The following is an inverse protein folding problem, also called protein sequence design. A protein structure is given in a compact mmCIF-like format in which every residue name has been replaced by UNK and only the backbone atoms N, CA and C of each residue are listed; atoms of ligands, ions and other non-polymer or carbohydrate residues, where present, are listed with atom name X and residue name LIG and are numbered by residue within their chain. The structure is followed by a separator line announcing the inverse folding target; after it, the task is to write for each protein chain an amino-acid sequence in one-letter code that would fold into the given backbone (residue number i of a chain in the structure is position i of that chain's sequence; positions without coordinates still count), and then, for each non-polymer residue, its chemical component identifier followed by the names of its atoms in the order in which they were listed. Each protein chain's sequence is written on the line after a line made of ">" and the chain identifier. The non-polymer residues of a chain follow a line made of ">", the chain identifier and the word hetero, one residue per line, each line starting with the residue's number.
data_IF_076536358733
#
_entry.id   IF_076536358733
#
_cell.length_a   1.000
_cell.length_b   1.000
_cell.length_c   1.000
_cell.angle_alpha   90.00
_cell.angle_beta   90.00
_cell.angle_gamma   90.00
#
_symmetry.space_group_name_H-M   'P 1'
#
loop_
_entity.id
_entity.type
_entity.pdbx_description
1 polymer ?
#
# COMPACT_ATOMS: atom_id res chain seq x y z
N UNK A 1 14.62 11.40 -14.72
CA UNK A 1 13.33 11.51 -14.02
C UNK A 1 12.37 10.18 -15.21
N UNK A 2 11.79 8.98 -14.32
CA UNK A 2 11.06 7.78 -14.56
C UNK A 2 11.02 6.88 -13.37
N UNK A 3 10.76 6.34 -12.60
CA UNK A 3 10.80 5.58 -11.71
C UNK A 3 9.15 5.08 -11.99
N UNK A 4 9.14 4.14 -13.07
CA UNK A 4 7.76 3.60 -12.64
C UNK A 4 7.44 2.75 -11.97
N UNK A 5 6.67 3.23 -10.65
CA UNK A 5 6.75 1.81 -9.88
C UNK A 5 5.70 0.95 -11.18
N UNK A 6 6.51 -0.05 -11.15
CA UNK A 6 6.31 -1.38 -12.09
C UNK A 6 4.76 -2.32 -11.53
N UNK A 7 3.52 -1.96 -12.13
CA UNK A 7 2.21 -2.17 -10.96
C UNK A 7 2.60 -3.75 -11.83
N UNK A 8 2.75 -5.06 -11.05
CA UNK A 8 3.02 -6.07 -11.41
C UNK A 8 1.75 -6.58 -10.58
N UNK A 9 0.54 -6.94 -11.68
CA UNK A 9 -0.59 -7.89 -10.92
C UNK A 9 -0.07 -9.42 -10.23
N UNK A 10 -0.60 -9.70 -9.31
CA UNK A 10 0.28 -10.71 -8.55
C UNK A 10 -0.55 -11.92 -8.75
N UNK A 11 -0.12 -12.64 -9.59
CA UNK A 11 -0.38 -13.93 -10.30
C UNK A 11 -0.63 -14.78 -9.22
N UNK A 12 -0.99 -14.60 -7.95
CA UNK A 12 -0.93 -15.61 -7.02
C UNK A 12 -2.33 -15.87 -6.48
N UNK A 13 -3.11 -16.73 -6.79
CA UNK A 13 -3.96 -17.42 -6.72
C UNK A 13 -4.53 -17.50 -4.70
N UNK A 14 -3.11 -17.24 -4.05
CA UNK A 14 -3.45 -16.98 -2.37
C UNK A 14 -2.34 -15.92 -1.97
N UNK A 15 -2.09 -14.93 -2.45
CA UNK A 15 -1.38 -13.68 -2.23
C UNK A 15 -2.33 -12.50 -1.55
N UNK A 16 -1.98 -12.41 -0.19
CA UNK A 16 -3.09 -10.86 0.34
C UNK A 16 -2.77 -9.95 -0.41
N UNK A 17 -1.93 -9.48 -0.91
CA UNK A 17 -1.46 -8.13 -1.86
C UNK A 17 -2.26 -8.58 -3.14
N UNK A 18 -2.89 -7.43 -3.61
CA UNK A 18 -3.57 -7.10 -4.60
C UNK A 18 -2.32 -6.54 -5.47
N UNK A 19 -1.88 -6.13 -5.40
CA UNK A 19 -0.71 -4.97 -6.35
C UNK A 19 0.59 -5.11 -5.35
N UNK A 20 1.95 -5.43 -6.24
CA UNK A 20 2.42 -5.13 -5.37
C UNK A 20 3.96 -3.91 -6.35
N UNK A 21 4.53 -3.22 -5.77
CA UNK A 21 5.59 -2.30 -6.04
C UNK A 21 6.72 -2.31 -5.88
N UNK A 22 7.47 -2.37 -7.03
CA UNK A 22 8.74 -2.71 -7.46
C UNK A 22 9.13 -1.31 -7.09
N UNK A 23 10.01 -1.40 -5.93
CA UNK A 23 10.89 -0.35 -5.47
C UNK A 23 12.40 -0.55 -5.75
N UNK A 24 13.02 0.71 -6.21
CA UNK A 24 14.58 0.25 -6.76
C UNK A 24 15.34 1.37 -6.56
N UNK A 25 16.41 0.96 -6.19
CA UNK A 25 17.72 2.21 -6.06
C UNK A 25 18.77 1.61 -6.75
N UNK A 26 19.99 2.14 -6.47
CA UNK A 26 21.12 1.94 -7.37
C UNK A 26 21.81 0.70 -6.99
N UNK A 27 21.49 0.01 -6.22
CA UNK A 27 22.15 -1.30 -5.16
C UNK A 27 21.10 -1.63 -5.11
N UNK A 28 20.10 -1.94 -4.72
CA UNK A 28 18.83 -2.70 -4.51
C UNK A 28 17.83 -2.51 -4.92
N UNK A 29 16.66 -3.98 -5.08
CA UNK A 29 15.47 -4.15 -5.69
C UNK A 29 15.00 -4.68 -5.21
N UNK A 30 13.52 -4.15 -4.69
CA UNK A 30 12.69 -5.35 -3.96
C UNK A 30 10.96 -4.67 -4.13
N UNK A 31 10.46 -5.64 -3.38
CA UNK A 31 8.83 -5.42 -4.08
C UNK A 31 8.11 -4.86 -2.42
N UNK A 32 7.13 -3.93 -2.46
CA UNK A 32 6.91 -3.64 -1.35
C UNK A 32 4.68 -4.27 -2.02
N UNK A 33 4.37 -4.73 -0.61
CA UNK A 33 2.46 -4.50 -1.08
C UNK A 33 2.00 -3.52 -0.71
N UNK A 34 0.82 -3.43 -1.53
CA UNK A 34 -0.36 -2.36 -1.36
C UNK A 34 -0.60 -2.52 0.21
N UNK A 35 -0.78 -3.50 0.94
CA UNK A 35 -1.31 -3.19 2.32
C UNK A 35 0.36 -3.03 3.08
N UNK A 36 0.97 -3.20 3.04
CA UNK A 36 2.61 -2.43 3.56
C UNK A 36 2.44 -0.80 3.11
N UNK A 37 2.12 -0.70 2.26
CA UNK A 37 1.96 0.77 1.75
C UNK A 37 0.59 1.60 2.45
N UNK A 38 -0.09 1.12 2.47
CA UNK A 38 -1.58 1.24 2.82
C UNK A 38 -1.08 1.41 4.75
N UNK A 39 -0.44 0.27 5.25
CA UNK A 39 -0.57 0.54 6.61
C UNK A 39 1.45 1.72 6.67
N UNK A 40 1.81 2.08 6.17
CA UNK A 40 2.62 3.11 6.43
C UNK A 40 2.04 4.39 6.59
N UNK A 41 0.85 4.90 4.87
CA UNK A 41 0.23 5.73 4.65
C UNK A 41 -0.45 6.32 6.31
N UNK A 42 -1.45 4.78 6.94
CA UNK A 42 -1.73 5.19 8.23
C UNK A 42 -1.24 5.50 9.68
N UNK A 43 -0.01 4.84 9.32
CA UNK A 43 0.97 5.44 10.34
C UNK A 43 1.56 6.86 10.30
N UNK A 44 1.83 7.10 9.49
CA UNK A 44 2.16 8.55 8.87
C UNK A 44 0.93 9.52 9.08
N UNK A 45 -0.26 9.25 9.03
CA UNK A 45 -1.34 9.94 9.67
C UNK A 45 -1.50 10.15 11.02
N UNK A 46 -1.48 8.93 11.81
CA UNK A 46 -1.34 8.83 13.22
C UNK A 46 -0.76 9.32 13.64
N UNK A 47 0.53 9.49 12.98
CA UNK A 47 1.95 10.13 13.96
C UNK A 47 1.68 11.69 13.64
N UNK A 48 0.70 12.55 13.10
CA UNK A 48 0.64 13.94 12.01
C UNK A 48 1.98 14.58 11.41
N UNK A 49 2.52 12.99 10.70
CA UNK A 49 3.51 13.54 9.83
C UNK A 49 2.55 14.26 8.01
N UNK A 50 1.57 13.68 7.93
CA UNK A 50 0.85 14.44 6.79
C UNK A 50 -0.46 14.89 7.71
N UNK A 51 -1.42 15.28 6.67
CA UNK A 51 -2.92 15.39 7.36
C UNK A 51 -3.63 14.27 7.42
N UNK A 52 -4.74 14.67 8.71
CA UNK A 52 -5.88 13.75 8.47
C UNK A 52 -6.22 13.71 6.93
N UNK A 53 -6.21 11.97 6.58
CA UNK A 53 -7.39 11.84 5.02
C UNK A 53 -8.55 11.38 5.85
N UNK A 54 -9.58 11.82 4.67
CA UNK A 54 -10.84 11.87 4.79
C UNK A 54 -11.35 9.91 5.19
N UNK A 55 -11.94 10.00 6.57
CA UNK A 55 -12.73 8.92 6.99
C UNK A 55 -13.35 7.80 6.40
N UNK A 56 -14.08 8.48 5.26
CA UNK A 56 -14.44 7.82 3.92
C UNK A 56 -13.82 6.85 3.20
N UNK A 57 -12.07 7.78 2.87
CA UNK A 57 -11.35 6.96 2.24
C UNK A 57 -11.01 5.72 2.79
N UNK A 58 -10.26 5.72 4.09
CA UNK A 58 -10.50 3.90 4.71
C UNK A 58 -11.54 3.59 4.67
N UNK A 59 -12.49 3.76 5.03
CA UNK A 59 -14.17 3.14 4.79
C UNK A 59 -13.62 2.35 3.73
N UNK A 60 -13.49 2.64 2.38
CA UNK A 60 -13.38 2.38 1.34
C UNK A 60 -12.21 1.46 0.61
N UNK A 61 -11.59 1.97 1.73
CA UNK A 61 -10.38 0.70 1.55
C UNK A 61 -10.23 -0.44 2.45
N UNK A 62 -10.90 -0.15 3.49
CA UNK A 62 -11.57 -1.73 4.19
C UNK A 62 -11.98 -2.69 3.50
N UNK A 63 -13.58 -1.79 2.80
CA UNK A 63 -14.42 -2.58 2.17
C UNK A 63 -14.01 -2.99 1.13
N UNK A 64 -13.22 -2.42 0.34
CA UNK A 64 -12.60 -3.31 -0.75
C UNK A 64 -11.43 -4.59 -0.48
N UNK A 65 -10.71 -4.66 0.36
CA UNK A 65 -10.08 -5.51 0.40
C UNK A 65 -10.25 -6.52 1.29
N UNK A 66 -11.40 -6.36 1.97
CA UNK A 66 -12.24 -6.97 3.47
C UNK A 66 -10.79 -6.93 4.67
N UNK A 67 -10.09 -5.91 4.75
CA UNK A 67 -9.74 -5.63 5.66
C UNK A 67 -10.50 -5.34 7.56
N UNK A 68 -10.65 -6.69 7.69
CA UNK A 68 -11.05 -7.03 8.93
C UNK A 68 -10.82 -6.07 10.15
N UNK A 69 -11.48 -4.51 10.65
CA UNK A 69 -10.78 -3.37 11.47
C UNK A 69 -8.89 -3.72 11.19
N UNK A 70 -8.40 -3.60 10.41
CA UNK A 70 -6.84 -3.64 10.19
C UNK A 70 -6.65 -2.29 10.42
N UNK A 71 -7.13 -0.85 10.62
CA UNK A 71 -6.23 0.21 10.71
C UNK A 71 -7.39 0.96 11.48
#
# INVERSE_FOLDING_TARGET
>A
MKNPAIITNCICDNCDNPILFKVKDTKHEFQIGLFTILNCLKIAEQNNYIPQINVQFWILVENRYHLSNKF
#
